data_IF_732304257982
#
_entry.id   IF_732304257982
#
_cell.length_a   1.000
_cell.length_b   1.000
_cell.length_c   1.000
_cell.angle_alpha   90.00
_cell.angle_beta   90.00
_cell.angle_gamma   90.00
#
_symmetry.space_group_name_H-M   'P 1'
#
loop_
_entity.id
_entity.type
_entity.pdbx_description
1 polymer ?
#
# COMPACT_ATOMS: atom_id res chain seq x y z
N UNK A 1 6.34 -45.49 41.28
CA UNK A 1 5.81 -44.01 41.16
C UNK A 1 7.35 -43.31 40.06
N UNK A 2 7.89 -43.68 39.70
CA UNK A 2 8.65 -43.16 38.66
C UNK A 2 8.00 -43.02 37.02
N UNK A 3 7.05 -44.22 36.69
CA UNK A 3 6.58 -44.16 35.68
C UNK A 3 5.59 -43.36 35.05
N UNK A 4 4.85 -42.43 36.01
CA UNK A 4 3.77 -41.74 36.14
C UNK A 4 4.13 -40.29 35.69
N UNK A 5 5.32 -39.67 36.14
CA UNK A 5 5.74 -38.11 35.74
C UNK A 5 6.70 -38.27 34.45
N UNK A 6 6.83 -39.45 33.98
CA UNK A 6 8.00 -39.17 32.58
C UNK A 6 6.61 -39.42 31.57
N UNK A 7 5.28 -39.86 32.12
CA UNK A 7 4.12 -39.93 30.61
C UNK A 7 4.17 -38.54 30.13
N UNK A 8 3.59 -38.06 31.69
CA UNK A 8 3.08 -36.88 31.56
C UNK A 8 3.88 -35.56 30.53
N UNK A 9 5.24 -35.50 30.56
CA UNK A 9 6.10 -34.69 30.24
C UNK A 9 6.14 -34.99 28.64
N UNK A 10 5.88 -36.42 28.32
CA UNK A 10 6.15 -36.59 27.21
C UNK A 10 4.33 -36.14 26.39
N UNK A 11 3.86 -36.28 26.70
CA UNK A 11 2.68 -35.91 26.53
C UNK A 11 2.28 -34.26 26.65
N UNK A 12 2.66 -33.80 27.23
CA UNK A 12 2.89 -31.71 27.35
C UNK A 12 3.95 -31.62 26.17
N UNK A 13 5.03 -32.34 25.92
CA UNK A 13 5.97 -32.06 24.77
C UNK A 13 5.48 -32.30 23.41
N UNK A 14 4.55 -33.26 23.45
CA UNK A 14 4.06 -33.59 22.08
C UNK A 14 2.65 -33.07 21.58
N UNK A 15 2.03 -31.92 22.36
CA UNK A 15 0.75 -31.33 22.31
C UNK A 15 1.57 -29.92 22.53
N UNK A 16 2.63 -29.47 22.99
CA UNK A 16 3.08 -28.19 22.76
C UNK A 16 3.82 -28.13 21.01
N UNK A 17 4.29 -29.32 20.54
CA UNK A 17 4.88 -29.67 19.17
C UNK A 17 4.01 -29.67 18.38
N UNK A 18 2.42 -29.93 18.55
CA UNK A 18 1.28 -29.83 17.44
C UNK A 18 0.69 -28.77 17.65
N UNK A 19 0.81 -28.23 18.56
CA UNK A 19 0.35 -26.43 18.65
C UNK A 19 1.24 -25.70 17.37
N UNK A 20 2.61 -26.44 18.00
CA UNK A 20 3.76 -24.93 17.44
C UNK A 20 3.33 -25.48 15.86
N UNK A 21 3.09 -26.60 14.90
CA UNK A 21 3.05 -27.18 14.00
C UNK A 21 2.32 -27.05 13.60
N UNK A 22 0.83 -26.48 14.33
CA UNK A 22 -0.45 -25.84 13.79
C UNK A 22 -0.50 -24.57 13.64
N UNK A 23 -0.07 -23.85 14.37
CA UNK A 23 0.51 -22.61 14.05
C UNK A 23 1.51 -22.24 12.95
N UNK A 24 2.46 -22.81 12.81
CA UNK A 24 3.62 -22.35 11.25
C UNK A 24 3.00 -23.15 10.27
N UNK A 25 1.79 -23.89 10.23
CA UNK A 25 1.10 -24.43 9.18
C UNK A 25 -0.05 -23.50 8.91
N UNK A 26 -0.69 -22.97 9.92
CA UNK A 26 -2.03 -21.86 9.69
C UNK A 26 -1.38 -20.79 8.95
N UNK A 27 0.05 -20.33 9.89
CA UNK A 27 0.60 -19.00 8.94
C UNK A 27 1.65 -19.39 7.79
N UNK A 28 1.79 -20.28 7.37
CA UNK A 28 2.33 -20.91 6.19
C UNK A 28 1.30 -20.96 4.97
N UNK A 29 -0.56 -21.21 5.38
CA UNK A 29 -1.36 -21.19 4.45
C UNK A 29 -2.04 -19.96 4.60
N UNK A 30 -1.98 -18.99 5.50
CA UNK A 30 -2.62 -17.53 5.58
C UNK A 30 -1.36 -17.29 4.83
N UNK A 31 0.19 -17.27 4.25
CA UNK A 31 1.04 -17.05 3.30
C UNK A 31 0.63 -17.24 1.63
N UNK A 32 0.33 -18.59 1.81
CA UNK A 32 -0.26 -19.05 0.55
C UNK A 32 -1.31 -18.66 0.10
N UNK A 33 -2.07 -18.22 1.06
CA UNK A 33 -4.12 -17.64 0.16
C UNK A 33 -3.30 -16.21 0.17
N UNK A 34 -2.06 -15.60 0.46
CA UNK A 34 -1.70 -14.33 -0.56
C UNK A 34 -1.00 -14.71 -1.47
N UNK A 35 -1.63 -15.71 -2.49
CA UNK A 35 -1.04 -15.88 -3.76
C UNK A 35 -0.91 -15.27 -4.83
N UNK A 36 0.31 -13.80 -4.64
CA UNK A 36 0.33 -13.04 -5.60
C UNK A 36 1.54 -12.27 -5.07
N UNK A 37 2.70 -11.90 -5.82
CA UNK A 37 3.55 -10.87 -5.30
C UNK A 37 3.26 -9.85 -4.35
N UNK A 38 3.91 -10.17 -3.45
CA UNK A 38 3.64 -9.22 -2.30
C UNK A 38 3.21 -7.60 -2.72
N UNK A 39 2.10 -7.48 -2.76
CA UNK A 39 1.81 -6.14 -2.88
C UNK A 39 2.15 -4.89 -1.60
N UNK A 40 3.13 -3.89 -1.85
CA UNK A 40 3.44 -2.83 -0.63
C UNK A 40 2.67 -1.71 -0.85
N UNK A 41 2.14 -0.92 -0.06
CA UNK A 41 2.02 0.03 -0.49
C UNK A 41 2.79 1.18 0.11
N UNK A 42 3.41 1.91 -0.50
CA UNK A 42 4.65 2.85 -0.38
C UNK A 42 3.61 4.40 -0.30
N UNK A 43 4.15 4.90 1.08
CA UNK A 43 3.43 6.39 1.25
C UNK A 43 4.68 7.35 1.71
N UNK A 44 4.38 8.35 1.37
CA UNK A 44 5.26 9.80 1.76
C UNK A 44 4.84 10.67 2.04
N UNK A 45 5.26 11.82 2.66
CA UNK A 45 5.02 13.01 2.25
C UNK A 45 5.53 13.99 3.20
N UNK A 46 5.65 15.68 2.33
CA UNK A 46 6.40 16.39 2.84
C UNK A 46 5.69 16.91 4.41
N UNK A 47 6.92 18.17 4.98
CA UNK A 47 6.30 18.61 5.90
C UNK A 47 4.79 18.73 6.14
N UNK A 48 4.26 19.57 5.66
CA UNK A 48 2.67 20.07 5.17
C UNK A 48 1.51 18.80 5.70
N UNK A 49 1.93 17.32 4.60
CA UNK A 49 1.58 16.13 4.43
C UNK A 49 1.77 15.20 5.96
N UNK A 50 2.68 15.70 6.84
CA UNK A 50 2.75 14.59 7.64
C UNK A 50 1.55 13.92 8.74
N UNK A 51 1.29 14.82 8.89
CA UNK A 51 -0.25 14.28 10.05
C UNK A 51 -1.10 13.84 9.38
N UNK A 52 -1.30 14.06 8.01
CA UNK A 52 -2.03 13.43 7.55
C UNK A 52 -1.85 11.73 6.72
N UNK A 53 -0.25 11.93 6.38
CA UNK A 53 0.64 10.69 6.24
C UNK A 53 0.15 9.63 6.95
N UNK A 54 0.72 9.61 8.61
CA UNK A 54 0.71 9.07 9.71
C UNK A 54 -0.91 8.56 9.74
N UNK A 55 -1.56 9.36 9.94
CA UNK A 55 -3.23 8.90 9.98
C UNK A 55 -3.64 7.84 8.98
N UNK A 56 -3.47 7.88 7.83
CA UNK A 56 -3.61 6.93 6.94
C UNK A 56 -2.26 5.46 6.91
N UNK A 57 -1.54 6.10 7.30
CA UNK A 57 -0.67 4.94 7.43
C UNK A 57 -0.92 3.69 8.29
N UNK A 58 -1.15 4.75 9.69
CA UNK A 58 -1.94 3.75 10.89
C UNK A 58 -2.84 2.61 10.20
N UNK A 59 -3.83 3.45 9.28
CA UNK A 59 -5.27 2.84 9.10
C UNK A 59 -4.81 1.36 8.21
N UNK A 60 -3.83 2.15 7.16
CA UNK A 60 -3.88 0.69 6.73
C UNK A 60 -3.44 -0.12 6.97
N UNK A 61 -1.82 -0.12 8.11
CA UNK A 61 -1.36 -1.46 8.66
C UNK A 61 -2.91 -1.58 9.55
N UNK A 62 -3.90 -1.16 10.10
CA UNK A 62 -4.65 -2.15 10.60
C UNK A 62 -6.00 -2.52 9.85
N UNK A 63 -5.98 -2.03 8.81
CA UNK A 63 -6.80 -3.28 7.24
C UNK A 63 -5.55 -3.91 7.01
N UNK A 64 -4.48 -4.47 7.46
CA UNK A 64 -3.11 -5.23 7.33
C UNK A 64 -2.65 -5.66 5.76
N UNK A 65 -2.29 -4.07 5.64
CA UNK A 65 -1.46 -4.08 4.24
C UNK A 65 -0.60 -4.04 4.89
N UNK A 66 0.76 -4.45 4.03
CA UNK A 66 2.20 -3.87 3.79
C UNK A 66 2.44 -2.50 3.74
N UNK A 67 2.76 -2.07 4.72
CA UNK A 67 3.09 0.02 4.50
C UNK A 67 4.40 -0.13 4.48
N UNK A 68 5.59 0.77 3.41
CA UNK A 68 6.73 1.41 3.58
C UNK A 68 6.64 2.34 3.17
N UNK A 69 6.75 3.47 5.03
CA UNK A 69 7.05 4.84 4.37
C UNK A 69 8.25 4.96 4.57
N UNK A 70 8.78 6.33 2.87
CA UNK A 70 9.53 6.21 2.25
C UNK A 70 9.88 8.25 2.85
N UNK A 71 9.07 8.75 3.53
CA UNK A 71 9.21 9.77 4.11
C UNK A 71 10.72 9.98 5.09
N UNK A 72 11.44 11.09 5.02
CA UNK A 72 12.65 11.66 5.04
C UNK A 72 12.81 13.13 5.90
N UNK A 73 13.58 13.26 6.75
CA UNK A 73 13.52 15.01 7.15
C UNK A 73 14.02 15.71 6.11
N UNK A 74 13.50 16.93 5.85
CA UNK A 74 13.83 18.35 5.04
C UNK A 74 13.21 17.68 3.62
N UNK A 75 12.58 16.69 3.41
CA UNK A 75 12.25 16.22 1.48
C UNK A 75 11.54 17.30 1.58
N UNK A 76 11.16 17.84 0.14
CA UNK A 76 9.76 18.07 -0.35
C UNK A 76 9.26 17.41 -0.89
N UNK A 77 8.10 18.22 -1.58
CA UNK A 77 7.28 17.35 -2.49
C UNK A 77 7.93 16.11 -3.44
N UNK A 78 8.80 16.99 -4.02
CA UNK A 78 9.55 16.28 -5.28
C UNK A 78 10.80 15.68 -4.93
N UNK A 79 11.01 15.78 -4.05
CA UNK A 79 11.59 14.52 -3.55
C UNK A 79 11.30 13.07 -2.58
N UNK A 80 9.95 13.68 -1.86
CA UNK A 80 9.25 13.05 -1.37
C UNK A 80 8.70 11.72 -2.74
N UNK A 81 8.15 13.16 -3.65
CA UNK A 81 7.62 11.90 -4.90
C UNK A 81 8.80 10.68 -5.69
N UNK A 82 9.35 11.24 -5.81
CA UNK A 82 10.79 10.55 -6.11
C UNK A 82 10.95 9.65 -5.70
N UNK A 83 11.01 9.45 -4.32
CA UNK A 83 11.33 8.79 -3.18
C UNK A 83 9.81 6.73 -3.14
N UNK A 84 8.78 7.69 -3.53
CA UNK A 84 7.74 7.03 -3.26
C UNK A 84 7.94 6.61 -4.69
N UNK A 85 8.21 7.00 -6.16
CA UNK A 85 8.20 6.53 -7.56
C UNK A 85 9.22 5.28 -7.06
N UNK A 86 10.75 5.88 -6.80
CA UNK A 86 11.37 4.50 -6.59
C UNK A 86 11.26 3.28 -6.17
N UNK A 87 10.34 3.50 -5.22
CA UNK A 87 10.06 1.96 -4.35
C UNK A 87 9.03 1.32 -5.27
N UNK A 88 7.63 2.21 -5.43
CA UNK A 88 6.79 1.64 -6.33
C UNK A 88 7.29 0.86 -7.64
N UNK A 89 8.18 1.38 -8.41
CA UNK A 89 8.75 0.79 -9.74
C UNK A 89 9.83 -0.09 -9.13
N UNK A 90 10.09 -0.66 -7.76
CA UNK A 90 10.95 -2.29 -7.35
C UNK A 90 9.36 -3.34 -8.02
N UNK A 91 8.47 -3.33 -7.82
CA UNK A 91 7.24 -4.12 -8.09
C UNK A 91 6.17 -3.49 -8.77
N UNK A 92 5.61 -4.13 -9.70
CA UNK A 92 4.52 -3.80 -10.53
C UNK A 92 3.12 -3.97 -9.55
N UNK A 93 3.17 -4.39 -9.09
CA UNK A 93 2.18 -4.65 -7.92
C UNK A 93 1.84 -3.33 -6.92
N UNK A 94 2.97 -2.89 -6.95
CA UNK A 94 3.33 -1.52 -5.66
C UNK A 94 2.61 -0.98 -6.07
N UNK A 95 1.81 -0.03 -5.03
CA UNK A 95 0.96 0.93 -5.19
C UNK A 95 1.50 2.39 -4.16
N UNK A 96 1.46 3.08 -4.79
CA UNK A 96 1.97 4.70 -4.22
C UNK A 96 0.83 5.86 -3.79
N UNK A 97 1.12 6.20 -2.48
CA UNK A 97 0.66 7.62 -2.02
C UNK A 97 1.26 8.83 -1.33
N UNK A 98 1.37 9.82 -1.83
CA UNK A 98 1.85 10.83 -1.83
C UNK A 98 0.85 12.08 -1.06
N UNK A 99 1.22 12.62 -0.26
CA UNK A 99 0.22 13.47 0.69
C UNK A 99 1.52 14.93 0.71
N UNK A 100 1.16 16.25 0.37
CA UNK A 100 1.53 16.82 0.49
C UNK A 100 0.57 18.46 0.70
N UNK A 101 0.36 19.43 1.15
CA UNK A 101 -0.48 20.24 1.14
C UNK A 101 -2.16 20.38 0.43
N UNK A 102 -1.85 20.24 -0.84
CA UNK A 102 -2.72 20.30 -1.90
C UNK A 102 -2.94 18.89 -2.97
N UNK A 103 -1.89 17.97 -2.95
CA UNK A 103 -1.96 16.85 -3.52
C UNK A 103 -1.69 17.11 -5.34
N UNK A 104 -1.45 18.36 -5.67
CA UNK A 104 -0.69 19.05 -7.08
C UNK A 104 0.11 18.59 -7.82
N UNK A 105 1.18 19.70 -6.46
CA UNK A 105 2.44 19.55 -6.63
C UNK A 105 3.07 18.05 -6.85
N UNK A 106 2.61 16.82 -5.88
CA UNK A 106 3.01 16.00 -6.21
C UNK A 106 2.60 15.23 -7.51
N UNK A 107 1.45 15.61 -7.56
CA UNK A 107 0.86 14.78 -9.03
C UNK A 107 1.66 15.47 -10.45
N UNK A 108 2.12 16.13 -10.12
CA UNK A 108 2.56 17.25 -11.58
C UNK A 108 4.45 16.46 -11.78
N UNK A 109 5.09 15.78 -10.38
CA UNK A 109 6.53 15.13 -10.48
C UNK A 109 6.16 13.94 -11.38
N UNK A 110 4.71 13.38 -10.06
CA UNK A 110 4.44 12.37 -10.85
C UNK A 110 4.26 11.88 -12.05
N UNK A 111 3.53 12.77 -12.89
CA UNK A 111 3.16 12.60 -14.20
C UNK A 111 4.57 12.79 -14.79
N UNK A 112 5.95 13.21 -14.55
CA UNK A 112 7.25 13.45 -15.39
C UNK A 112 7.62 12.14 -15.07
N UNK A 113 7.09 11.08 -14.79
CA UNK A 113 8.60 9.48 -14.29
C UNK A 113 7.87 8.65 -15.35
N UNK A 114 8.47 8.15 -16.33
CA UNK A 114 8.54 7.14 -17.11
C UNK A 114 7.46 6.18 -16.63
N UNK A 115 6.61 5.91 -17.38
CA UNK A 115 5.49 4.63 -16.99
C UNK A 115 5.22 4.48 -15.72
N UNK A 116 4.67 5.82 -14.59
CA UNK A 116 3.76 5.97 -13.82
C UNK A 116 2.94 6.49 -14.28
N UNK A 117 1.84 6.30 -13.90
CA UNK A 117 0.63 6.73 -14.37
C UNK A 117 -0.19 7.22 -12.86
N UNK A 118 -0.44 8.42 -12.76
CA UNK A 118 -1.13 9.01 -11.28
C UNK A 118 -2.01 9.76 -11.46
N UNK A 119 -2.79 9.88 -10.22
CA UNK A 119 -3.70 11.06 -10.39
C UNK A 119 -3.61 11.48 -8.84
N UNK A 120 -4.02 12.84 -9.19
CA UNK A 120 -4.87 13.93 -7.91
C UNK A 120 -6.04 13.46 -7.68
N UNK A 121 -6.51 12.89 -6.06
CA UNK A 121 -7.62 12.94 -6.18
C UNK A 121 -7.77 12.96 -4.98
N UNK A 122 -9.46 13.42 -4.52
CA UNK A 122 -9.31 14.56 -3.61
C UNK A 122 -11.51 14.00 -2.77
N UNK A 123 -11.85 12.52 -3.71
CA UNK A 123 -13.07 12.28 -2.97
C UNK A 123 -13.14 10.55 -3.36
N UNK A 124 -13.30 9.28 -2.86
CA UNK A 124 -13.22 8.32 -2.77
C UNK A 124 -13.46 7.54 -4.70
N UNK A 125 -14.28 7.98 -5.22
CA UNK A 125 -14.85 7.56 -6.46
C UNK A 125 -13.55 7.73 -7.46
N UNK A 126 -13.39 8.90 -7.10
CA UNK A 126 -12.13 9.19 -8.23
C UNK A 126 -10.83 7.79 -8.24
N UNK A 127 -10.31 8.08 -6.55
CA UNK A 127 -9.35 6.98 -6.23
C UNK A 127 -9.67 5.61 -6.90
N UNK A 128 -11.02 5.06 -6.63
CA UNK A 128 -11.26 3.86 -7.30
C UNK A 128 -11.36 3.56 -8.68
N UNK A 129 -12.09 4.80 -9.38
CA UNK A 129 -12.15 4.84 -11.09
C UNK A 129 -10.69 4.85 -11.90
N UNK A 130 -9.51 5.76 -11.00
CA UNK A 130 -8.49 6.00 -11.23
C UNK A 130 -7.34 4.12 -11.61
N UNK A 131 -7.81 3.82 -10.59
CA UNK A 131 -7.17 2.53 -10.40
C UNK A 131 -7.87 1.35 -10.97
N UNK A 132 -9.07 1.31 -11.48
CA UNK A 132 -9.94 0.70 -12.26
C UNK A 132 -9.73 1.29 -13.86
N UNK A 133 -9.58 2.18 -14.22
CA UNK A 133 -9.75 2.34 -15.69
C UNK A 133 -8.39 2.53 -15.89
N UNK A 134 -7.82 3.15 -15.42
CA UNK A 134 -6.44 4.07 -15.60
C UNK A 134 -4.86 2.74 -15.33
N UNK A 135 -5.20 2.23 -14.22
CA UNK A 135 -4.16 1.75 -14.14
C UNK A 135 -3.50 2.27 -13.24
N UNK A 136 -3.35 3.20 -12.28
CA UNK A 136 -2.81 3.98 -11.78
C UNK A 136 -2.05 3.52 -10.42
N UNK A 137 -0.41 3.58 -10.81
CA UNK A 137 0.01 3.00 -9.52
C UNK A 137 0.29 3.93 -8.38
N UNK A 138 -0.14 5.31 -8.56
CA UNK A 138 0.19 6.63 -7.30
C UNK A 138 -0.89 7.16 -7.53
N UNK A 139 -1.59 7.64 -6.39
CA UNK A 139 -2.32 8.72 -5.65
C UNK A 139 -1.50 9.89 -5.44
N UNK A 140 -2.24 11.30 -5.61
CA UNK A 140 -1.73 12.30 -4.38
C UNK A 140 -2.63 12.91 -3.92
N UNK A 141 -2.94 13.00 -2.92
CA UNK A 141 -3.88 14.10 -2.29
C UNK A 141 -3.52 14.95 -1.14
N UNK A 142 -4.31 16.08 -1.19
CA UNK A 142 -3.69 17.47 0.01
C UNK A 142 -4.21 17.51 1.31
N UNK A 143 -3.68 17.48 2.25
CA UNK A 143 -4.07 18.04 3.48
C UNK A 143 -4.64 19.10 4.06
N UNK A 144 -4.44 19.64 3.47
CA UNK A 144 -5.41 20.94 3.47
C UNK A 144 -6.99 20.69 3.03
N UNK A 145 -6.89 19.66 2.04
CA UNK A 145 -8.28 19.57 1.07
C UNK A 145 -9.08 18.54 1.38
N UNK A 146 -8.82 17.76 1.91
CA UNK A 146 -9.70 16.15 2.11
C UNK A 146 -8.99 16.53 3.92
N UNK A 147 -10.62 15.87 4.51
CA UNK A 147 -10.25 15.61 6.05
C UNK A 147 -9.79 13.73 6.30
N UNK A 148 -9.77 13.76 8.07
CA UNK A 148 -9.42 12.68 8.00
C UNK A 148 -9.99 11.35 7.63
N UNK A 149 -11.19 11.33 7.90
CA UNK A 149 -12.04 10.27 7.27
C UNK A 149 -12.19 10.12 5.80
N UNK A 150 -12.26 10.90 5.34
CA UNK A 150 -12.25 10.91 3.87
C UNK A 150 -10.92 10.74 3.22
N UNK A 151 -10.01 10.95 4.15
CA UNK A 151 -8.59 10.15 3.47
C UNK A 151 -8.66 8.68 3.48
N UNK A 152 -9.10 8.04 4.72
CA UNK A 152 -8.41 7.05 5.27
C UNK A 152 -9.71 6.12 4.13
N UNK A 153 -10.96 6.83 3.23
CA UNK A 153 -11.80 6.07 2.35
C UNK A 153 -11.43 6.05 0.88
N UNK A 154 -10.40 7.10 0.73
CA UNK A 154 -10.00 7.25 -0.82
C UNK A 154 -8.27 6.67 -0.61
N UNK A 155 -8.02 6.32 -0.15
CA UNK A 155 -7.03 4.70 0.22
C UNK A 155 -7.27 3.86 0.44
N UNK A 156 -8.31 3.58 0.89
CA UNK A 156 -8.67 2.22 0.81
C UNK A 156 -10.06 1.85 -0.56
N UNK A 157 -9.94 2.96 -0.75
CA UNK A 157 -11.12 2.83 -2.04
C UNK A 157 -9.64 2.52 -3.38
N UNK A 158 -8.67 3.47 -3.46
CA UNK A 158 -7.91 3.04 -4.41
C UNK A 158 -6.64 1.72 -4.17
N UNK A 159 -6.26 1.19 -3.18
CA UNK A 159 -5.35 0.08 -2.58
C UNK A 159 -6.60 -1.27 -2.67
N UNK A 160 -7.67 -1.17 -2.69
CA UNK A 160 -8.07 -2.83 -3.10
C UNK A 160 -9.20 -1.98 -4.42
N UNK A 161 -8.88 -1.03 -5.26
CA UNK A 161 -9.37 -1.09 -6.26
C UNK A 161 -8.10 -2.06 -7.61
N UNK A 162 -8.81 -2.67 -8.49
CA UNK A 162 -8.64 -3.73 -9.43
C UNK A 162 -8.61 -3.07 -10.59
N UNK A 163 -7.70 -2.89 -11.42
CA UNK A 163 -7.92 -2.94 -12.91
C UNK A 163 -8.50 -3.85 -13.74
N UNK A 164 -9.26 -2.84 -14.46
CA UNK A 164 -10.42 -3.88 -15.54
C UNK A 164 -9.68 -4.14 -16.67
N UNK A 165 -9.02 -3.45 -17.42
CA UNK A 165 -8.26 -3.88 -19.05
C UNK A 165 -9.07 -3.64 -19.76
N UNK A 166 -9.23 -4.90 -20.35
CA UNK A 166 -10.17 -4.56 -21.72
C UNK A 166 -10.28 -3.26 -22.39
N UNK A 167 -11.55 -2.48 -22.68
CA UNK A 167 -11.17 -1.12 -23.66
C UNK A 167 -10.11 -0.30 -22.90
N UNK A 168 -10.03 -0.45 -21.79
CA UNK A 168 -9.02 0.99 -21.19
C UNK A 168 -7.70 0.46 -21.29
N UNK A 169 -7.11 -0.83 -21.66
CA UNK A 169 -5.97 -0.93 -22.13
C UNK A 169 -5.12 -0.28 -22.67
N UNK A 170 -6.05 -0.15 -23.99
CA UNK A 170 -5.50 1.06 -25.36
C UNK A 170 -4.83 2.34 -24.72
N UNK A 171 -5.87 3.23 -24.04
CA UNK A 171 -5.71 4.32 -23.30
C UNK A 171 -4.29 4.48 -21.86
N UNK A 172 -3.98 3.12 -21.64
CA UNK A 172 -3.18 3.19 -20.30
C UNK A 172 -1.82 2.99 -21.45
N UNK A 173 -1.74 2.05 -22.44
CA UNK A 173 -0.79 1.57 -23.71
C UNK A 173 -0.11 3.36 -24.53
N UNK A 174 -0.67 4.53 -24.25
CA UNK A 174 -0.79 5.59 -24.73
C UNK A 174 -0.08 6.13 -23.50
N UNK A 175 -0.32 6.29 -22.35
CA UNK A 175 -0.29 7.09 -21.32
C UNK A 175 1.27 6.79 -20.71
N UNK A 176 1.47 5.42 -20.81
CA UNK A 176 2.66 4.79 -20.77
C UNK A 176 3.75 4.84 -21.71
N UNK A 177 3.48 5.32 -23.21
CA UNK A 177 4.23 6.15 -23.93
C UNK A 177 4.65 7.19 -24.40
N UNK A 178 4.00 8.25 -23.00
CA UNK A 178 4.22 9.94 -23.39
C UNK A 178 5.07 10.04 -22.95
N UNK A 179 6.19 9.48 -21.39
CA UNK A 179 7.07 9.79 -21.13
C UNK A 179 8.49 8.73 -21.11
#
# INVERSE_FOLDING_TARGET
MLTFVQNRCNIISKVRKCFFVKNLQQEYLLKQTKGGQDMSIVIGADAAGLRLKDLVKEFLVKENFDVVDVTAEGQDFVDVTLAVASEVNKNDQNLGIVIDAYGAGPFMVATKIKGMVAAEVSDERSAYMTRGHNNSRMITMGAEIVGDELAKNIAKGFVNGKYDGGRHQIRVDMLNKMC
#
